data_IF_611404462696
#
_entry.id   IF_611404462696
#
_cell.length_a   1.000
_cell.length_b   1.000
_cell.length_c   1.000
_cell.angle_alpha   90.00
_cell.angle_beta   90.00
_cell.angle_gamma   90.00
#
_symmetry.space_group_name_H-M   'P 1'
#
loop_
_entity.id
_entity.type
_entity.pdbx_description
1 polymer ?
#
# COMPACT_ATOMS: atom_id res chain seq x y z
N UNK A 1 -7.05 1.24 0.36
CA UNK A 1 -6.13 1.45 -1.13
C UNK A 1 -7.07 1.21 -2.12
N UNK A 2 -6.51 1.50 -3.54
CA UNK A 2 -7.27 1.35 -4.53
C UNK A 2 -6.60 0.05 -5.18
N UNK A 3 -7.29 -0.58 -6.20
CA UNK A 3 -6.61 -1.83 -7.20
C UNK A 3 -6.96 -1.58 -8.78
N UNK A 4 -6.11 -0.78 -9.14
CA UNK A 4 -5.74 -0.93 -10.63
C UNK A 4 -5.81 -1.98 -11.54
N UNK A 5 -6.32 -2.75 -12.51
CA UNK A 5 -6.10 -3.49 -13.49
C UNK A 5 -5.40 -2.97 -14.81
N UNK A 6 -4.28 -3.81 -14.95
CA UNK A 6 -3.94 -3.00 -16.55
C UNK A 6 -3.54 -4.63 -17.52
N UNK A 7 -3.24 -3.69 -18.54
CA UNK A 7 -2.93 -4.96 -19.99
C UNK A 7 -2.09 -6.17 -18.98
N UNK A 8 -0.80 -5.96 -18.15
CA UNK A 8 -0.01 -6.87 -17.83
C UNK A 8 0.34 -7.05 -16.14
N UNK A 9 -0.37 -6.24 -15.67
CA UNK A 9 0.02 -6.26 -14.06
C UNK A 9 -1.13 -5.56 -13.33
N UNK A 10 -1.22 -5.77 -12.13
CA UNK A 10 -2.26 -5.12 -10.88
C UNK A 10 -1.17 -4.18 -9.97
N UNK A 11 -1.82 -3.03 -10.00
CA UNK A 11 -1.42 -1.95 -8.87
C UNK A 11 -2.42 -1.93 -7.95
N UNK A 12 -1.65 -1.93 -7.00
CA UNK A 12 -2.24 -1.35 -5.60
C UNK A 12 -1.79 0.14 -4.68
N UNK A 13 -2.74 1.15 -4.86
CA UNK A 13 -2.16 2.41 -4.46
C UNK A 13 -2.36 2.55 -3.47
N UNK A 14 -1.80 2.79 -2.56
CA UNK A 14 -1.93 3.26 -1.10
C UNK A 14 -1.75 4.76 -0.80
N UNK A 15 -2.61 5.78 -1.04
CA UNK A 15 -2.74 7.20 -0.50
C UNK A 15 -2.16 8.38 0.18
N UNK A 16 -2.07 7.09 1.65
CA UNK A 16 -0.61 7.72 2.50
C UNK A 16 -0.01 6.45 2.79
N UNK A 17 0.78 5.89 1.55
CA UNK A 17 2.08 4.49 1.13
C UNK A 17 3.30 5.18 1.99
N UNK A 18 3.72 6.45 1.83
CA UNK A 18 5.04 6.79 2.34
C UNK A 18 4.50 6.66 3.95
N UNK A 19 3.78 7.17 4.56
CA UNK A 19 3.83 6.83 6.45
C UNK A 19 3.62 5.68 6.44
N UNK A 20 3.91 4.41 5.69
CA UNK A 20 3.81 3.02 6.16
C UNK A 20 5.40 2.59 6.15
N UNK A 21 5.78 1.61 6.70
CA UNK A 21 6.75 1.10 6.91
C UNK A 21 7.36 0.44 6.10
N UNK A 22 6.27 -0.50 5.82
CA UNK A 22 6.41 -1.92 4.98
C UNK A 22 7.74 -2.68 5.06
N UNK A 23 7.73 -3.30 5.80
CA UNK A 23 8.63 -4.10 6.35
C UNK A 23 9.41 -4.90 5.35
N UNK A 24 8.56 -5.49 4.81
CA UNK A 24 8.97 -6.77 3.97
C UNK A 24 9.38 -5.90 2.60
N UNK A 25 9.19 -4.67 2.40
CA UNK A 25 9.44 -4.44 0.86
C UNK A 25 8.59 -4.32 -0.22
N UNK A 26 7.56 -4.43 -0.19
CA UNK A 26 6.63 -4.97 -0.98
C UNK A 26 6.45 -3.18 -2.23
N UNK A 27 6.25 -2.24 -1.46
CA UNK A 27 6.66 -0.63 -2.23
C UNK A 27 7.57 -1.24 -3.53
N UNK A 28 7.63 -1.07 -4.83
CA UNK A 28 8.31 -1.64 -5.61
C UNK A 28 8.10 0.02 -6.73
N UNK A 29 6.94 0.69 -6.73
CA UNK A 29 6.29 1.77 -7.56
C UNK A 29 5.94 3.28 -6.79
N UNK A 30 6.63 4.25 -7.50
CA UNK A 30 6.11 5.90 -6.81
C UNK A 30 6.49 5.72 -5.25
N UNK A 31 8.00 5.45 -5.35
CA UNK A 31 8.82 5.60 -4.37
C UNK A 31 9.07 6.52 -4.13
N UNK A 32 9.45 7.94 -4.94
CA UNK A 32 10.06 8.98 -4.69
C UNK A 32 8.76 10.12 -4.32
N UNK A 33 7.65 9.39 -4.08
CA UNK A 33 6.33 10.20 -3.41
C UNK A 33 6.94 10.36 -1.77
N UNK A 34 5.88 11.57 -1.49
CA UNK A 34 6.05 12.08 -0.62
C UNK A 34 4.67 11.48 0.26
N UNK A 35 3.42 11.53 -0.69
CA UNK A 35 1.91 10.84 -0.13
C UNK A 35 1.92 9.63 0.03
N UNK A 36 1.68 8.81 -1.64
CA UNK A 36 1.23 7.62 -2.02
C UNK A 36 3.02 6.57 -2.64
N UNK A 37 2.48 5.41 -1.99
CA UNK A 37 3.21 4.46 -2.58
C UNK A 37 2.18 3.56 -3.30
N UNK A 38 3.08 2.79 -3.87
CA UNK A 38 2.20 1.23 -5.05
C UNK A 38 2.85 0.24 -4.84
N UNK A 39 2.40 -1.09 -5.19
CA UNK A 39 2.97 -2.05 -5.26
C UNK A 39 2.68 -2.48 -6.84
N UNK A 40 3.52 -2.84 -7.73
CA UNK A 40 3.02 -3.64 -8.78
C UNK A 40 3.28 -5.27 -9.13
N UNK A 41 1.91 -5.92 -9.41
CA UNK A 41 2.39 -6.93 -9.17
C UNK A 41 2.26 -7.35 -10.76
N UNK A 42 3.61 -8.35 -11.31
CA UNK A 42 2.74 -8.85 -12.80
C UNK A 42 2.48 -9.91 -12.85
N UNK A 43 2.21 -10.29 -13.50
CA UNK A 43 1.50 -12.06 -14.36
C UNK A 43 2.49 -12.70 -14.00
N UNK A 44 2.64 -13.50 -13.33
CA UNK A 44 3.07 -14.74 -12.80
C UNK A 44 4.34 -14.26 -11.51
N UNK A 45 3.73 -13.30 -10.69
CA UNK A 45 4.35 -12.88 -9.60
C UNK A 45 4.22 -13.74 -8.71
N UNK A 46 4.60 -13.90 -7.62
CA UNK A 46 4.27 -14.83 -6.85
C UNK A 46 3.59 -13.75 -5.46
N UNK A 47 2.50 -13.71 -4.83
CA UNK A 47 1.98 -12.72 -4.03
C UNK A 47 2.28 -13.13 -2.56
N UNK A 48 3.03 -11.97 -1.74
CA UNK A 48 3.36 -12.63 -0.35
C UNK A 48 2.09 -12.14 0.32
N UNK A 49 1.10 -13.37 0.25
CA UNK A 49 -0.20 -13.23 1.26
C UNK A 49 0.02 -12.26 2.92
N UNK A 50 1.04 -12.99 3.66
CA UNK A 50 1.08 -12.48 5.20
C UNK A 50 1.35 -10.70 5.16
N UNK A 51 2.55 -11.01 4.53
CA UNK A 51 2.90 -9.28 4.32
C UNK A 51 2.12 -8.24 3.45
N UNK A 52 1.49 -8.68 2.67
CA UNK A 52 0.08 -7.65 2.32
C UNK A 52 -0.33 -7.49 3.04
N UNK A 53 -1.41 -8.65 3.52
CA UNK A 53 -2.34 -8.54 4.89
C UNK A 53 -1.89 -7.47 6.07
N UNK A 54 -0.58 -7.67 6.47
CA UNK A 54 -0.38 -7.19 7.38
C UNK A 54 -0.11 -5.43 7.17
N UNK A 55 0.62 -5.33 6.02
CA UNK A 55 0.30 -3.86 5.34
C UNK A 55 -0.87 -2.85 5.52
N UNK A 56 -1.97 -3.94 4.75
CA UNK A 56 -3.07 -3.30 4.83
C UNK A 56 -3.71 -3.32 6.11
N UNK A 57 -3.52 -3.64 7.04
CA UNK A 57 -3.60 -3.70 8.98
C UNK A 57 -3.10 -2.75 9.19
N UNK A 58 -1.52 -2.49 8.65
CA UNK A 58 -1.02 -0.98 9.07
C UNK A 58 -1.64 0.36 8.44
N UNK A 59 -2.01 0.00 7.67
CA UNK A 59 -2.19 1.50 6.38
C UNK A 59 -3.76 1.62 7.45
N UNK A 60 -4.66 0.51 7.45
CA UNK A 60 -5.91 0.77 8.12
C UNK A 60 -5.50 1.35 9.85
N UNK A 61 -4.68 0.95 10.34
CA UNK A 61 -4.68 1.53 12.15
C UNK A 61 -3.86 3.43 11.71
N UNK A 62 -3.30 3.17 10.21
CA UNK A 62 -2.98 4.71 10.23
C UNK A 62 -4.22 5.46 9.55
N UNK A 63 -5.02 5.27 9.19
CA UNK A 63 -6.38 6.01 8.50
C UNK A 63 -7.20 6.15 9.51
N UNK A 64 -7.58 4.99 10.93
CA UNK A 64 -8.23 5.23 12.00
C UNK A 64 -7.64 6.48 13.00
N UNK A 65 -6.39 6.34 12.96
CA UNK A 65 -5.88 7.19 14.20
C UNK A 65 -5.65 9.08 13.47
N UNK A 66 -5.53 8.64 12.19
CA UNK A 66 -5.79 10.22 11.45
C UNK A 66 -7.05 10.62 11.36
N UNK A 67 -7.98 10.03 11.87
CA UNK A 67 -9.54 10.20 11.62
C UNK A 67 -9.47 10.30 13.57
N UNK A 68 -9.29 9.74 13.58
CA UNK A 68 -9.88 10.39 15.34
C UNK A 68 -8.64 11.71 15.90
N UNK A 69 -8.31 11.97 15.25
CA UNK A 69 -7.29 13.41 15.14
C UNK A 69 -7.87 14.51 14.79
N UNK A 70 -8.92 13.90 13.60
CA UNK A 70 -9.45 15.15 12.84
C UNK A 70 -10.82 15.28 13.57
N UNK A 71 -11.44 14.55 14.49
CA UNK A 71 -12.57 14.58 15.40
C UNK A 71 -12.55 15.23 16.43
N UNK A 72 -11.57 15.23 16.89
CA UNK A 72 -10.91 16.36 18.01
C UNK A 72 -10.76 17.70 17.25
#
# INVERSE_FOLDING_TARGET
CTGETYKAVVKLTFAKGASLKDRSGLFNASLEGNALRAIVIHEGDTVHDGALKALIREAVALNEAAASKKRK
#
